data_IF_697424767675
#
_entry.id   IF_697424767675
#
_cell.length_a   1.000
_cell.length_b   1.000
_cell.length_c   1.000
_cell.angle_alpha   90.00
_cell.angle_beta   90.00
_cell.angle_gamma   90.00
#
_symmetry.space_group_name_H-M   'P 1'
#
loop_
_entity.id
_entity.type
_entity.pdbx_description
1 polymer ?
#
# COMPACT_ATOMS: atom_id res chain seq x y z
N UNK A 1 -38.15 1.55 -9.02
CA UNK A 1 -37.61 0.09 -8.76
C UNK A 1 -36.93 -0.79 -9.55
N UNK A 2 -35.43 0.10 -9.30
CA UNK A 2 -34.29 0.02 -10.39
C UNK A 2 -33.58 -1.51 -9.62
N UNK A 3 -33.12 -2.49 -10.33
CA UNK A 3 -32.78 -3.77 -9.47
C UNK A 3 -31.10 -3.35 -8.86
N UNK A 4 -31.24 -3.75 -7.94
CA UNK A 4 -30.06 -4.35 -7.19
C UNK A 4 -28.79 -5.05 -7.74
N UNK A 5 -27.57 -4.45 -8.32
CA UNK A 5 -26.95 -5.56 -9.16
C UNK A 5 -25.49 -5.37 -8.28
N UNK A 6 -25.12 -6.84 -7.88
CA UNK A 6 -23.90 -7.63 -7.17
C UNK A 6 -22.69 -7.18 -7.89
N UNK A 7 -21.93 -6.66 -6.63
CA UNK A 7 -20.46 -7.71 -6.95
C UNK A 7 -19.49 -6.20 -8.10
N UNK A 8 -19.81 -5.02 -7.77
CA UNK A 8 -19.41 -4.02 -8.67
C UNK A 8 -17.72 -4.13 -8.25
N UNK A 9 -16.64 -4.43 -8.46
CA UNK A 9 -15.18 -4.12 -8.08
C UNK A 9 -15.23 -2.67 -8.60
N UNK A 10 -15.29 -1.58 -7.35
CA UNK A 10 -15.27 -0.24 -7.33
C UNK A 10 -13.87 -0.05 -8.07
N UNK A 11 -13.94 0.75 -9.51
CA UNK A 11 -13.60 1.20 -10.65
C UNK A 11 -12.60 2.89 -9.64
N UNK A 12 -10.96 2.96 -9.55
CA UNK A 12 -10.94 4.03 -9.00
C UNK A 12 -11.08 5.04 -10.14
N UNK A 13 -12.28 4.99 -10.82
CA UNK A 13 -13.41 6.23 -11.06
C UNK A 13 -14.33 7.04 -9.79
N UNK A 14 -14.69 6.43 -8.65
CA UNK A 14 -15.23 6.97 -7.52
C UNK A 14 -15.02 6.43 -5.92
N UNK A 15 -13.26 6.49 -6.05
CA UNK A 15 -12.27 7.14 -5.11
C UNK A 15 -11.98 9.06 -4.49
N UNK A 16 -12.75 9.19 -3.70
CA UNK A 16 -12.49 10.48 -3.05
C UNK A 16 -10.73 11.22 -3.59
N UNK A 17 -10.46 12.56 -3.74
CA UNK A 17 -9.04 12.30 -3.88
C UNK A 17 -8.29 12.36 -2.47
N UNK A 18 -7.39 11.94 -2.63
CA UNK A 18 -6.22 11.28 -1.40
C UNK A 18 -5.70 12.33 -0.60
N UNK A 19 -6.12 12.09 0.54
CA UNK A 19 -5.61 13.40 1.88
C UNK A 19 -4.24 13.30 2.11
N UNK A 20 -3.17 12.09 1.48
CA UNK A 20 -1.82 12.52 1.85
C UNK A 20 -1.46 11.17 0.57
N UNK A 21 -0.38 11.29 -0.06
CA UNK A 21 0.76 10.67 -1.09
C UNK A 21 1.97 10.23 -0.15
N UNK A 22 2.51 8.93 -0.63
CA UNK A 22 3.53 9.13 0.08
C UNK A 22 4.24 8.09 -1.02
N UNK A 23 5.81 8.17 -1.14
CA UNK A 23 6.22 7.27 -1.52
C UNK A 23 7.98 6.70 -0.75
N UNK A 24 7.63 5.67 -0.60
CA UNK A 24 8.78 4.92 0.41
C UNK A 24 9.60 3.77 -0.07
N UNK A 25 10.20 3.02 0.15
CA UNK A 25 11.16 1.56 0.13
C UNK A 25 10.22 0.98 1.37
N UNK A 26 10.80 -0.35 0.88
CA UNK A 26 10.29 -1.34 1.84
C UNK A 26 10.47 -2.45 1.25
N UNK A 27 10.20 -3.69 2.36
CA UNK A 27 10.05 -5.39 1.76
C UNK A 27 9.11 -5.87 1.97
N UNK A 28 8.87 -6.63 0.53
CA UNK A 28 7.60 -7.56 0.99
C UNK A 28 7.90 -8.46 1.85
N UNK A 29 6.98 -8.48 3.30
CA UNK A 29 7.10 -9.33 4.26
C UNK A 29 6.01 -10.83 4.01
N UNK A 30 4.61 -10.03 3.61
CA UNK A 30 3.63 -11.25 2.96
C UNK A 30 3.04 -10.94 1.71
N UNK A 31 3.08 -11.33 0.54
CA UNK A 31 2.30 -10.62 -0.67
C UNK A 31 0.78 -11.94 -0.34
N UNK A 32 -0.65 -11.55 -1.43
CA UNK A 32 -1.72 -12.55 -1.61
C UNK A 32 -0.91 -13.69 -2.56
N UNK A 33 -0.95 -14.73 -2.62
CA UNK A 33 -0.95 -15.97 -3.58
C UNK A 33 -2.25 -16.42 -3.91
N UNK A 34 -2.30 -17.28 -5.17
CA UNK A 34 -3.72 -17.84 -5.43
C UNK A 34 -3.60 -18.96 -4.25
N UNK A 35 -3.21 -19.49 -3.47
CA UNK A 35 -2.99 -20.51 -2.60
C UNK A 35 -3.42 -19.85 -1.27
N UNK A 36 -3.05 -18.83 -1.18
CA UNK A 36 -4.10 -17.90 -0.32
C UNK A 36 -4.34 -16.39 -0.47
N UNK A 37 -5.45 -16.43 -1.10
CA UNK A 37 -5.71 -14.96 -1.36
C UNK A 37 -6.54 -13.99 -0.37
N UNK A 38 -7.09 -14.82 0.40
CA UNK A 38 -6.96 -13.77 1.92
C UNK A 38 -5.62 -13.04 2.61
N UNK A 39 -4.54 -13.62 2.14
CA UNK A 39 -3.90 -12.85 3.02
C UNK A 39 -3.44 -11.83 2.37
N UNK A 40 -3.37 -10.68 2.83
CA UNK A 40 -3.20 -9.18 2.67
C UNK A 40 -1.60 -8.96 2.46
N UNK A 41 -0.83 -8.31 1.53
CA UNK A 41 0.24 -7.73 1.09
C UNK A 41 0.52 -6.67 2.21
N UNK A 42 1.87 -7.08 2.88
CA UNK A 42 2.42 -6.64 3.93
C UNK A 42 3.63 -5.95 3.68
N UNK A 43 4.47 -5.02 3.69
CA UNK A 43 5.16 -4.29 3.61
C UNK A 43 6.10 -3.79 4.74
N UNK A 44 7.26 -4.10 4.79
CA UNK A 44 8.19 -3.03 6.19
C UNK A 44 8.64 -2.66 5.67
N UNK A 45 8.43 -0.89 5.20
CA UNK A 45 8.74 0.35 4.91
C UNK A 45 9.91 1.01 5.95
N UNK A 46 10.42 2.23 5.40
CA UNK A 46 11.78 2.78 5.80
C UNK A 46 10.89 3.91 6.35
N UNK A 47 11.48 4.45 7.51
CA UNK A 47 10.58 5.38 7.97
C UNK A 47 10.28 6.43 7.07
N UNK A 48 9.42 7.18 7.68
CA UNK A 48 8.40 8.51 7.31
C UNK A 48 8.36 9.48 7.92
N UNK A 49 9.26 10.38 7.78
CA UNK A 49 9.09 11.53 8.80
C UNK A 49 8.21 12.61 8.42
N UNK A 50 7.69 12.62 7.36
CA UNK A 50 6.89 13.56 6.92
C UNK A 50 5.56 12.65 7.04
N UNK A 51 5.32 11.43 7.62
CA UNK A 51 4.03 11.13 7.78
C UNK A 51 2.88 12.03 8.80
N UNK A 52 1.78 12.62 7.98
CA UNK A 52 0.45 13.41 8.24
C UNK A 52 -0.45 12.63 9.06
N UNK A 53 -0.91 13.00 10.20
CA UNK A 53 -2.01 12.37 10.83
C UNK A 53 -3.42 12.76 10.35
N UNK A 54 -4.48 11.84 10.84
CA UNK A 54 -5.62 12.14 10.59
C UNK A 54 -6.16 13.98 10.93
N UNK A 55 -5.56 14.29 11.84
CA UNK A 55 -5.72 15.64 12.49
C UNK A 55 -4.78 17.07 11.87
N UNK A 56 -4.15 16.50 10.06
CA UNK A 56 -3.00 17.31 9.46
C UNK A 56 -2.00 17.36 10.11
N UNK A 57 -1.70 17.12 11.26
CA UNK A 57 -0.47 17.26 12.03
C UNK A 57 0.54 16.34 11.48
N UNK A 58 1.74 16.86 11.38
CA UNK A 58 3.14 16.12 11.28
C UNK A 58 3.41 15.30 12.35
N UNK A 59 3.33 13.95 12.41
CA UNK A 59 3.68 13.09 13.42
C UNK A 59 4.79 11.75 12.82
N UNK A 60 5.21 11.82 11.75
CA UNK A 60 6.30 10.82 10.85
C UNK A 60 5.89 9.32 11.62
N UNK A 61 6.82 8.38 10.82
CA UNK A 61 6.04 7.20 11.19
C UNK A 61 7.32 6.16 11.19
N UNK A 62 7.76 5.82 11.68
CA UNK A 62 9.05 4.68 12.03
C UNK A 62 8.84 3.50 11.02
N UNK A 63 9.43 3.34 11.17
CA UNK A 63 9.96 1.52 10.18
C UNK A 63 9.12 0.29 10.68
N UNK A 64 8.04 0.24 9.94
CA UNK A 64 7.48 -1.51 10.82
C UNK A 64 6.49 -1.79 9.14
N UNK A 65 6.31 -3.02 9.95
CA UNK A 65 5.40 -3.66 9.15
C UNK A 65 4.00 -3.25 8.77
N UNK A 66 3.57 -3.00 7.73
CA UNK A 66 2.17 -2.46 7.38
C UNK A 66 1.50 -3.08 6.56
N UNK A 67 0.69 -3.26 6.68
CA UNK A 67 -0.28 -4.27 6.23
C UNK A 67 -1.33 -3.54 5.36
N UNK A 68 -1.69 -3.64 3.91
CA UNK A 68 -2.35 -2.72 2.87
C UNK A 68 -3.00 -3.60 2.52
N UNK A 69 -4.59 -3.50 2.66
CA UNK A 69 -5.38 -4.34 2.14
C UNK A 69 -6.12 -3.52 1.17
N UNK A 70 -5.64 -2.55 0.29
CA UNK A 70 -5.80 -2.12 -1.12
C UNK A 70 -4.33 -2.55 -1.87
N UNK A 71 -4.60 -2.56 -3.46
CA UNK A 71 -3.48 -1.90 -4.30
C UNK A 71 -4.50 -1.97 -5.66
N UNK A 72 -4.02 -0.78 -6.37
CA UNK A 72 -4.68 -0.19 -7.79
C UNK A 72 -4.82 -1.25 -8.58
N UNK A 73 -5.00 -1.19 -9.54
CA UNK A 73 -5.41 -2.63 -10.97
C UNK A 73 -4.12 -2.66 -11.20
N UNK A 74 -3.24 -3.67 -11.80
CA UNK A 74 -2.23 -3.71 -12.43
C UNK A 74 -0.94 -3.00 -11.49
N UNK A 75 -0.99 -2.73 -10.35
CA UNK A 75 0.11 -2.09 -9.47
C UNK A 75 1.02 -2.93 -8.91
N UNK A 76 0.33 -4.28 -8.73
CA UNK A 76 1.12 -5.42 -8.20
C UNK A 76 1.47 -6.30 -9.28
N UNK A 77 2.96 -6.10 -9.91
CA UNK A 77 3.77 -7.39 -10.44
C UNK A 77 3.68 -8.41 -10.31
N UNK A 78 3.37 -9.67 -11.01
CA UNK A 78 3.29 -10.88 -10.94
C UNK A 78 4.55 -11.28 -10.60
N UNK A 79 5.58 -11.00 -10.80
CA UNK A 79 7.16 -11.62 -10.37
C UNK A 79 7.45 -11.13 -9.18
N UNK A 80 6.50 -10.53 -8.12
CA UNK A 80 7.14 -9.88 -7.00
C UNK A 80 6.88 -10.95 -5.83
N UNK A 81 7.59 -11.07 -5.18
CA UNK A 81 7.91 -12.14 -4.14
C UNK A 81 8.02 -11.66 -2.50
N UNK A 82 7.65 -12.65 -1.24
CA UNK A 82 8.42 -11.85 -0.01
C UNK A 82 9.95 -12.03 0.26
N UNK A 83 10.03 -10.79 0.61
CA UNK A 83 11.70 -10.72 0.37
C UNK A 83 12.14 -9.53 -0.62
N UNK A 84 11.34 -9.18 -1.72
CA UNK A 84 12.05 -8.47 -2.12
C UNK A 84 11.36 -7.03 -2.00
N UNK A 85 12.65 -6.56 -2.25
CA UNK A 85 12.90 -4.49 -1.70
C UNK A 85 12.16 -4.12 -3.30
N UNK A 86 11.28 -2.91 -2.65
CA UNK A 86 10.30 -2.53 -3.54
C UNK A 86 10.52 -0.77 -3.32
N UNK A 87 10.12 -0.71 -4.27
CA UNK A 87 9.67 1.29 -4.19
C UNK A 87 8.47 1.34 -4.31
N UNK A 88 7.39 1.98 -3.21
CA UNK A 88 6.03 1.83 -3.73
C UNK A 88 5.59 3.43 -3.50
N UNK A 89 4.53 3.76 -3.95
CA UNK A 89 4.07 4.52 -3.65
C UNK A 89 2.45 4.50 -3.15
N UNK A 90 1.89 5.39 -2.13
CA UNK A 90 0.48 4.79 -1.66
C UNK A 90 -0.24 5.99 -1.20
N UNK A 91 -1.02 5.97 -1.46
CA UNK A 91 -2.48 6.77 -0.74
C UNK A 91 -2.49 6.82 0.35
N UNK A 92 -3.37 8.12 1.40
CA UNK A 92 -4.29 7.82 2.34
C UNK A 92 -5.21 8.90 2.38
N UNK A 93 -6.65 7.81 2.54
CA UNK A 93 -7.62 8.47 2.89
C UNK A 93 -8.77 8.31 4.68
N UNK A 94 -8.26 9.59 4.95
CA UNK A 94 -8.67 9.18 6.55
C UNK A 94 -10.23 9.13 6.59
N UNK A 95 -10.90 9.30 5.89
CA UNK A 95 -12.05 9.42 6.35
C UNK A 95 -13.23 8.63 4.85
N UNK A 96 -12.27 7.67 3.73
CA UNK A 96 -13.33 7.31 3.01
C UNK A 96 -12.30 5.90 3.12
N UNK A 97 -12.65 4.93 2.18
CA UNK A 97 -12.28 3.48 2.37
C UNK A 97 -11.82 3.14 0.41
N UNK A 98 -10.52 2.63 0.17
CA UNK A 98 -9.90 1.98 1.40
C UNK A 98 -9.17 3.16 1.81
N UNK A 99 -8.53 3.00 3.53
CA UNK A 99 -7.65 4.32 3.79
C UNK A 99 -6.65 4.25 3.32
N UNK A 100 -5.91 3.04 2.73
CA UNK A 100 -4.42 2.96 2.30
C UNK A 100 -4.75 2.20 1.03
N UNK A 101 -3.80 2.87 0.10
CA UNK A 101 -3.92 2.35 -1.52
C UNK A 101 -2.79 2.52 -2.25
N UNK A 102 -2.39 1.27 -2.57
CA UNK A 102 -1.60 1.37 -3.27
C UNK A 102 -1.26 1.28 -4.49
N UNK A 103 -0.58 2.78 -5.35
CA UNK A 103 -0.88 3.54 -7.11
C UNK A 103 -0.01 3.32 -7.53
N UNK A 104 1.47 2.98 -7.15
CA UNK A 104 2.76 2.50 -8.03
C UNK A 104 3.30 1.17 -6.87
N UNK A 105 4.00 0.61 -8.01
CA UNK A 105 4.62 -0.64 -7.10
C UNK A 105 6.05 -0.94 -7.72
N UNK A 106 6.93 -0.40 -7.99
CA UNK A 106 8.38 -1.43 -8.72
C UNK A 106 9.34 -2.04 -7.72
N UNK A 107 9.50 -3.11 -8.07
CA UNK A 107 10.85 -3.92 -7.87
C UNK A 107 12.05 -3.18 -7.94
N UNK A 108 13.07 -3.26 -7.18
CA UNK A 108 14.00 -2.96 -6.91
C UNK A 108 15.50 -3.63 -6.92
N UNK A 109 16.59 -3.64 -7.31
CA UNK A 109 17.57 -4.53 -6.70
C UNK A 109 18.02 -4.95 -5.41
N UNK A 110 18.21 -6.58 -5.32
CA UNK A 110 17.94 -7.19 -4.03
C UNK A 110 19.23 -6.67 -3.11
N UNK A 111 19.99 -6.13 -3.54
CA UNK A 111 21.20 -5.37 -3.13
C UNK A 111 20.74 -4.07 -2.21
N UNK A 112 19.70 -3.37 -2.50
CA UNK A 112 19.05 -2.23 -1.98
C UNK A 112 18.95 -2.30 -0.78
N UNK A 113 20.20 -1.40 -0.21
CA UNK A 113 19.86 -1.20 1.65
C UNK A 113 18.98 -0.67 1.30
N UNK A 114 17.74 -0.86 2.84
CA UNK A 114 16.97 -0.42 3.83
C UNK A 114 17.56 -0.06 4.81
N UNK A 115 16.74 1.13 5.43
CA UNK A 115 16.93 1.75 6.76
C UNK A 115 15.58 1.29 7.46
N UNK A 116 15.56 -0.45 7.59
CA UNK A 116 14.49 -0.57 8.43
C UNK A 116 14.28 -0.72 9.84
N UNK A 117 15.51 0.06 10.50
CA UNK A 117 15.35 -0.42 11.60
C UNK A 117 16.12 -1.33 12.01
N UNK A 118 17.32 -1.53 13.08
CA UNK A 118 17.46 -2.75 13.65
C UNK A 118 17.19 -3.05 15.03
#
# INVERSE_FOLDING_TARGET
MTPERAGELVWAGDLSEPDQTYTTRGRISTIPTPDSPASELTITHEPLPEFVSRTGKVVGMGSHAMPFGAVAPGVLPAELRVGDVVVMTYEVRWESQPRTLIVAMKKLPADTELNLGR
#
